data_IF_430900796809
#
_entry.id   IF_430900796809
#
_cell.length_a   1.000
_cell.length_b   1.000
_cell.length_c   1.000
_cell.angle_alpha   90.00
_cell.angle_beta   90.00
_cell.angle_gamma   90.00
#
_symmetry.space_group_name_H-M   'P 1'
#
loop_
_entity.id
_entity.type
_entity.pdbx_description
1 polymer ?
#
# COMPACT_ATOMS: atom_id res chain seq x y z
N UNK A 1 3.61 17.00 2.52
CA UNK A 1 4.03 15.83 1.98
C UNK A 1 3.44 14.53 1.71
N UNK A 2 2.70 14.14 0.70
CA UNK A 2 2.25 12.79 0.42
C UNK A 2 2.69 11.76 -0.08
N UNK A 3 2.74 10.72 1.12
CA UNK A 3 3.32 9.47 0.93
C UNK A 3 2.29 8.61 0.66
N UNK A 4 2.83 7.60 -0.52
CA UNK A 4 2.41 6.25 -0.94
C UNK A 4 3.27 5.14 -0.92
N UNK A 5 2.11 4.69 0.09
CA UNK A 5 2.92 3.42 0.11
C UNK A 5 2.42 1.62 -0.80
N UNK A 6 2.54 1.45 -1.42
CA UNK A 6 2.35 0.21 -2.38
C UNK A 6 2.89 -1.41 -2.06
N UNK A 7 1.88 -2.10 -1.90
CA UNK A 7 2.58 -3.12 -1.30
C UNK A 7 2.05 -4.02 -2.68
N UNK A 8 2.72 -5.43 -3.08
CA UNK A 8 1.86 -6.78 -4.23
C UNK A 8 2.09 -7.63 -3.32
N UNK A 9 0.59 -8.15 -2.88
CA UNK A 9 0.23 -9.92 -2.40
C UNK A 9 -0.72 -10.64 -3.51
N UNK A 10 0.31 -11.79 -3.30
CA UNK A 10 0.07 -13.02 -4.49
C UNK A 10 -0.84 -14.09 -4.03
N UNK A 11 -1.63 -13.61 -3.23
CA UNK A 11 -2.83 -14.96 -2.71
C UNK A 11 -3.79 -14.17 -1.68
N UNK A 12 -5.01 -14.34 -2.00
CA UNK A 12 -6.02 -14.55 -0.98
C UNK A 12 -6.04 -14.01 0.39
N UNK A 13 -5.27 -15.49 1.19
CA UNK A 13 -5.02 -15.27 2.45
C UNK A 13 -3.90 -13.96 2.53
N UNK A 14 -3.13 -13.86 2.37
CA UNK A 14 -2.19 -13.02 2.50
C UNK A 14 -3.07 -11.26 2.00
N UNK A 15 -3.58 -10.99 1.14
CA UNK A 15 -4.38 -10.15 0.86
C UNK A 15 -5.56 -9.46 2.23
N UNK A 16 -5.79 -10.55 2.66
CA UNK A 16 -6.90 -10.51 4.02
C UNK A 16 -5.81 -10.41 5.58
N UNK A 17 -4.68 -10.44 5.47
CA UNK A 17 -3.62 -10.48 6.35
C UNK A 17 -3.32 -9.05 6.08
N UNK A 18 -2.61 -8.25 5.60
CA UNK A 18 -2.31 -7.39 4.85
C UNK A 18 -3.43 -6.45 5.41
N UNK A 19 -4.48 -6.66 4.73
CA UNK A 19 -5.97 -5.70 5.08
C UNK A 19 -6.47 -5.42 6.69
N UNK A 20 -5.71 -6.50 7.15
CA UNK A 20 -6.21 -6.44 8.91
C UNK A 20 -5.07 -5.59 9.18
N UNK A 21 -3.94 -5.98 9.27
CA UNK A 21 -2.26 -4.75 9.71
C UNK A 21 -2.90 -3.44 9.59
N UNK A 22 -3.34 -3.70 7.64
CA UNK A 22 -3.28 -1.74 8.04
C UNK A 22 -4.36 -1.35 8.70
N UNK A 23 -5.51 -2.32 8.85
CA UNK A 23 -6.47 -1.29 9.58
C UNK A 23 -6.02 -1.56 10.83
N UNK A 24 -5.41 -2.08 11.56
CA UNK A 24 -4.60 -2.65 13.40
C UNK A 24 -3.65 -1.03 13.38
N UNK A 25 -2.87 -0.74 12.15
CA UNK A 25 -2.07 0.45 11.96
C UNK A 25 -2.90 2.11 11.88
N UNK A 26 -4.31 2.02 11.66
CA UNK A 26 -5.18 3.22 11.46
C UNK A 26 -5.22 3.68 9.85
N UNK A 27 -5.07 2.75 9.36
CA UNK A 27 -4.97 3.02 7.57
C UNK A 27 -6.66 3.66 7.23
N UNK A 28 -7.08 4.04 6.36
CA UNK A 28 -8.38 4.54 5.84
C UNK A 28 -8.77 3.05 4.82
N UNK A 29 -9.73 2.37 5.45
CA UNK A 29 -10.45 1.37 4.72
C UNK A 29 -10.61 1.11 3.09
N UNK A 30 -10.41 2.69 2.59
CA UNK A 30 -10.52 2.67 1.48
C UNK A 30 -8.95 2.53 0.42
N UNK A 31 -7.57 2.29 1.18
CA UNK A 31 -6.63 2.40 0.84
C UNK A 31 -6.36 1.18 0.18
N UNK A 32 -7.47 -0.03 -0.32
CA UNK A 32 -6.60 -1.69 -0.69
C UNK A 32 -7.95 -2.09 -1.87
N UNK A 33 -7.42 -2.30 -3.11
CA UNK A 33 -7.61 -3.96 -3.72
C UNK A 33 -7.93 -3.50 -5.21
N UNK A 34 -7.18 -3.26 -5.86
CA UNK A 34 -6.75 -3.83 -7.54
C UNK A 34 -6.70 -5.77 -7.53
N UNK A 35 -7.48 -6.26 -7.24
CA UNK A 35 -7.42 -7.74 -7.32
C UNK A 35 -7.16 -7.88 -8.64
N UNK A 36 -6.38 -8.52 -9.55
CA UNK A 36 -5.77 -8.64 -10.85
C UNK A 36 -5.29 -10.11 -10.89
N UNK A 37 -6.39 -11.46 -11.48
CA UNK A 37 -5.87 -12.38 -11.80
C UNK A 37 -4.66 -13.00 -12.82
N UNK A 38 -3.75 -13.17 -12.20
CA UNK A 38 -2.90 -13.26 -14.07
C UNK A 38 -3.55 -14.12 -14.15
N UNK A 39 -2.66 -14.42 -15.74
CA UNK A 39 -3.15 -15.39 -16.67
C UNK A 39 -3.21 -17.33 -16.16
N UNK A 40 -2.46 -17.15 -15.03
CA UNK A 40 -2.24 -18.02 -14.12
C UNK A 40 -2.94 -18.87 -13.04
N UNK A 41 -3.98 -17.66 -13.31
CA UNK A 41 -5.25 -18.28 -12.17
C UNK A 41 -4.97 -17.41 -10.65
N UNK A 42 -3.80 -17.19 -10.70
CA UNK A 42 -2.76 -16.21 -9.24
C UNK A 42 -3.64 -15.25 -8.99
N UNK A 43 -4.18 -14.94 -7.97
CA UNK A 43 -4.96 -14.12 -7.33
C UNK A 43 -3.82 -12.77 -7.11
N UNK A 44 -3.54 -11.81 -7.91
CA UNK A 44 -2.36 -10.44 -7.33
C UNK A 44 -3.48 -9.61 -6.42
N UNK A 45 -3.24 -9.02 -5.49
CA UNK A 45 -3.89 -7.21 -5.06
C UNK A 45 -3.04 -6.65 -4.90
N UNK A 46 -2.72 -5.60 -5.56
CA UNK A 46 -2.04 -4.76 -4.79
C UNK A 46 -2.94 -3.63 -3.90
N UNK A 47 -2.16 -3.45 -2.74
CA UNK A 47 -2.38 -2.39 -1.08
C UNK A 47 -1.92 -1.30 -1.71
N UNK A 48 -2.62 0.04 -1.83
CA UNK A 48 -1.38 1.22 -1.93
C UNK A 48 -2.65 2.41 -0.95
N UNK A 49 -1.86 2.88 0.04
CA UNK A 49 -2.17 3.41 1.32
C UNK A 49 -1.56 5.05 0.90
N UNK A 50 -2.58 5.60 1.26
CA UNK A 50 -1.79 7.57 1.46
C UNK A 50 -2.06 7.79 2.18
N UNK A 51 -0.64 8.57 2.78
CA UNK A 51 -0.75 9.16 3.96
C UNK A 51 -0.17 10.51 3.74
N UNK A 52 -0.13 11.61 4.70
CA UNK A 52 0.41 13.07 4.64
C UNK A 52 1.42 12.91 6.09
N UNK A 53 1.04 11.80 7.25
CA UNK A 53 1.96 11.66 8.24
C UNK A 53 2.90 10.41 8.20
N UNK A 54 4.01 11.42 8.20
CA UNK A 54 5.55 10.11 8.03
C UNK A 54 5.55 9.26 9.15
N UNK A 55 4.80 9.47 10.48
CA UNK A 55 4.98 8.60 11.16
C UNK A 55 3.97 6.87 10.89
N UNK A 56 2.56 7.85 10.67
CA UNK A 56 2.16 6.55 9.81
C UNK A 56 2.47 5.92 8.49
N UNK A 57 3.32 6.58 7.80
CA UNK A 57 4.11 6.54 6.42
C UNK A 57 4.53 5.16 7.04
N UNK A 58 5.70 5.20 7.88
CA UNK A 58 6.43 4.22 8.52
C UNK A 58 5.79 3.29 9.15
N UNK A 59 4.79 3.46 9.77
CA UNK A 59 3.97 1.85 10.16
C UNK A 59 3.28 1.19 9.03
N UNK A 60 2.63 2.25 8.60
CA UNK A 60 1.82 1.24 7.14
C UNK A 60 3.00 0.45 6.27
N UNK A 61 4.26 0.99 5.98
CA UNK A 61 5.20 0.29 5.16
C UNK A 61 5.94 -0.63 6.30
N UNK A 62 6.05 -1.33 7.43
CA UNK A 62 6.33 -1.68 8.67
C UNK A 62 5.19 -3.06 8.31
N UNK A 63 4.02 -2.94 8.33
CA UNK A 63 2.59 -3.91 8.22
C UNK A 63 2.53 -4.51 6.72
N UNK A 64 2.93 -3.86 5.81
CA UNK A 64 3.31 -4.43 5.13
C UNK A 64 4.78 -5.35 4.63
N UNK A 65 5.92 -4.71 5.03
CA UNK A 65 7.06 -5.69 4.88
C UNK A 65 6.81 -7.14 5.76
N UNK A 66 6.25 -7.05 7.00
CA UNK A 66 5.87 -7.95 7.88
C UNK A 66 5.89 -9.35 7.50
N UNK A 67 4.46 -9.23 6.65
CA UNK A 67 3.58 -10.18 5.79
C UNK A 67 4.36 -10.84 4.20
N UNK A 68 5.22 -10.11 4.05
CA UNK A 68 6.01 -10.73 2.61
C UNK A 68 5.02 -9.94 1.08
N UNK A 69 4.87 -8.97 1.29
CA UNK A 69 4.86 -7.81 0.49
C UNK A 69 5.95 -8.03 -0.69
N UNK A 70 5.63 -8.42 -1.62
CA UNK A 70 6.92 -8.96 -2.50
C UNK A 70 7.99 -7.80 -3.24
N UNK A 71 6.52 -6.70 -3.36
CA UNK A 71 7.45 -5.06 -3.65
C UNK A 71 6.98 -4.21 -2.95
N UNK A 72 7.29 -3.68 -2.38
CA UNK A 72 7.35 -2.04 -1.13
C UNK A 72 7.55 -1.10 -1.65
N UNK A 73 6.68 -0.40 -2.73
CA UNK A 73 7.06 0.81 -3.51
C UNK A 73 7.04 1.92 -2.53
N UNK A 74 7.58 2.95 -1.90
CA UNK A 74 6.96 4.04 -1.42
C UNK A 74 7.91 5.38 -2.75
N UNK A 75 6.59 6.09 -3.05
CA UNK A 75 6.52 7.28 -3.46
C UNK A 75 6.46 8.25 -2.46
N UNK A 76 7.20 9.41 -2.15
CA UNK A 76 6.97 11.00 -1.88
C UNK A 76 6.17 11.81 -2.77
N UNK A 77 5.43 11.95 -2.85
CA UNK A 77 4.78 13.04 -3.81
C UNK A 77 5.02 14.36 -2.56
N UNK A 78 6.46 14.89 -3.47
CA UNK A 78 6.64 16.30 -2.67
C UNK A 78 5.66 17.03 -4.07
N UNK A 79 4.73 18.05 -3.50
CA UNK A 79 4.20 19.01 -4.01
C UNK A 79 4.90 20.30 -5.11
N UNK A 80 5.96 19.71 -6.13
CA UNK A 80 6.08 20.57 -7.24
C UNK A 80 4.25 20.78 -7.73
N UNK A 81 4.03 21.96 -6.98
CA UNK A 81 3.59 22.99 -7.00
C UNK A 81 3.96 23.52 -9.06
N UNK A 82 3.57 23.14 -10.11
CA UNK A 82 4.20 24.04 -11.15
C UNK A 82 3.86 25.28 -11.48
N UNK A 83 4.71 26.05 -10.50
CA UNK A 83 4.74 27.58 -10.90
C UNK A 83 5.13 27.63 -12.01
N UNK A 84 4.77 27.78 -13.14
CA UNK A 84 5.41 28.16 -14.17
C UNK A 84 4.42 29.35 -15.01
N UNK A 85 5.16 30.65 -15.20
CA UNK A 85 4.50 32.03 -15.17
C UNK A 85 3.56 32.32 -16.10
#
# INVERSE_FOLDING_TARGET
MRYTISALATSEPLIEVLRQHLLAVGAPNEAIMIASTDRNGLSLAQVSVKTDDLDASQSYRRAMELDGGTQITSSEESSVLNVIP
#
